data_IF_804320658111
#
_entry.id   IF_804320658111
#
_cell.length_a   1.000
_cell.length_b   1.000
_cell.length_c   1.000
_cell.angle_alpha   90.00
_cell.angle_beta   90.00
_cell.angle_gamma   90.00
#
_symmetry.space_group_name_H-M   'P 1'
#
loop_
_entity.id
_entity.type
_entity.pdbx_description
1 polymer ?
#
# COMPACT_ATOMS: atom_id res chain seq x y z
N UNK A 1 -2.33 -26.21 -24.66
CA UNK A 1 -3.57 -24.61 -23.89
C UNK A 1 -5.15 -24.42 -23.01
N UNK A 2 -5.54 -25.93 -22.48
CA UNK A 2 -7.06 -26.22 -22.09
C UNK A 2 -6.89 -26.18 -20.81
N UNK A 3 -5.93 -26.72 -20.16
CA UNK A 3 -5.96 -26.75 -18.77
C UNK A 3 -5.63 -25.05 -18.03
N UNK A 4 -4.85 -24.50 -18.36
CA UNK A 4 -4.96 -22.90 -17.89
C UNK A 4 -6.44 -22.22 -18.31
N UNK A 5 -6.64 -22.49 -19.35
CA UNK A 5 -8.16 -22.25 -19.24
C UNK A 5 -8.79 -21.91 -18.21
N UNK A 6 -9.36 -23.71 -18.21
CA UNK A 6 -10.14 -24.39 -17.26
C UNK A 6 -9.69 -23.63 -15.83
N UNK A 7 -8.37 -23.06 -15.41
CA UNK A 7 -8.37 -22.98 -14.37
C UNK A 7 -8.63 -21.61 -13.82
N UNK A 8 -8.48 -20.48 -15.12
CA UNK A 8 -8.95 -19.42 -14.82
C UNK A 8 -10.58 -19.29 -14.46
N UNK A 9 -11.35 -20.29 -15.59
CA UNK A 9 -12.67 -20.21 -15.39
C UNK A 9 -12.94 -20.30 -14.10
N UNK A 10 -12.53 -21.44 -13.32
CA UNK A 10 -12.63 -21.86 -11.88
C UNK A 10 -12.81 -20.81 -11.02
N UNK A 11 -11.69 -19.78 -11.09
CA UNK A 11 -11.16 -18.68 -10.24
C UNK A 11 -12.39 -17.81 -10.45
N UNK A 12 -12.33 -17.48 -11.90
CA UNK A 12 -13.67 -16.15 -11.91
C UNK A 12 -14.67 -17.02 -11.36
N UNK A 13 -15.50 -17.98 -11.55
CA UNK A 13 -16.28 -18.75 -10.98
C UNK A 13 -16.64 -18.25 -9.24
N UNK A 14 -15.57 -18.79 -9.02
CA UNK A 14 -15.31 -18.00 -7.51
C UNK A 14 -15.70 -16.86 -6.82
N UNK A 15 -14.51 -16.12 -8.03
CA UNK A 15 -14.68 -15.00 -7.68
C UNK A 15 -16.38 -13.82 -7.74
N UNK A 16 -16.88 -14.41 -8.67
CA UNK A 16 -18.45 -14.17 -9.29
C UNK A 16 -19.47 -14.49 -8.19
N UNK A 17 -18.89 -16.20 -7.47
CA UNK A 17 -20.31 -16.49 -6.37
C UNK A 17 -19.39 -15.73 -5.22
N UNK A 18 -18.85 -15.78 -4.64
CA UNK A 18 -18.36 -14.07 -3.73
C UNK A 18 -18.45 -13.06 -3.80
N UNK A 19 -18.65 -12.12 -4.85
CA UNK A 19 -19.29 -11.33 -5.22
C UNK A 19 -20.19 -11.09 -5.00
N UNK A 20 -21.60 -12.08 -5.45
CA UNK A 20 -22.91 -12.00 -5.22
C UNK A 20 -23.48 -12.34 -4.09
N UNK A 21 -22.95 -13.30 -3.52
CA UNK A 21 -22.95 -13.37 -1.99
C UNK A 21 -22.61 -12.38 -0.93
N UNK A 22 -22.00 -11.25 -1.59
CA UNK A 22 -21.48 -10.13 -0.25
C UNK A 22 -22.53 -8.92 -1.18
N UNK A 23 -22.97 -9.17 -2.34
CA UNK A 23 -24.28 -8.06 -2.76
C UNK A 23 -25.55 -8.59 -2.29
N UNK A 24 -25.59 -9.76 -1.89
CA UNK A 24 -26.82 -10.32 -1.42
C UNK A 24 -26.74 -10.04 -0.03
N UNK A 25 -25.63 -10.27 0.73
CA UNK A 25 -25.75 -9.99 1.96
C UNK A 25 -25.53 -8.30 2.68
N UNK A 26 -25.48 -7.54 1.56
CA UNK A 26 -25.27 -5.87 1.87
C UNK A 26 -26.34 -6.03 1.85
N UNK A 27 -27.28 -6.47 0.52
CA UNK A 27 -28.87 -6.06 0.81
C UNK A 27 -29.65 -5.97 1.53
N UNK A 28 -29.67 -7.28 2.38
CA UNK A 28 -30.51 -7.81 3.01
C UNK A 28 -30.12 -7.02 4.55
N UNK A 29 -28.56 -6.49 4.78
CA UNK A 29 -28.25 -5.69 5.92
C UNK A 29 -28.34 -3.94 5.65
N UNK A 30 -28.81 -3.58 4.54
CA UNK A 30 -29.51 -2.36 4.12
C UNK A 30 -30.93 -2.22 4.84
N UNK A 31 -31.45 -3.41 4.41
CA UNK A 31 -32.92 -3.39 4.35
C UNK A 31 -33.37 -3.82 6.25
N UNK A 32 -32.35 -4.55 7.14
CA UNK A 32 -31.95 -4.74 8.26
C UNK A 32 -31.92 -3.39 8.90
N UNK A 33 -30.56 -2.60 8.44
CA UNK A 33 -30.50 -1.12 8.80
C UNK A 33 -31.36 -0.13 9.11
N UNK A 34 -32.49 -0.19 8.14
CA UNK A 34 -33.25 0.60 8.41
C UNK A 34 -34.12 0.76 9.05
N UNK A 35 -34.30 -1.11 10.00
CA UNK A 35 -35.31 -1.18 10.41
C UNK A 35 -34.64 -0.64 12.14
N UNK A 36 -32.99 -1.30 12.23
CA UNK A 36 -32.73 -1.45 13.71
C UNK A 36 -32.05 0.03 13.89
N UNK A 37 -32.06 1.27 13.07
CA UNK A 37 -31.51 2.44 13.11
C UNK A 37 -29.56 2.27 13.08
N UNK A 38 -29.43 1.12 12.61
CA UNK A 38 -27.48 1.24 12.58
C UNK A 38 -27.06 1.39 11.41
N UNK A 39 -26.51 2.36 11.31
CA UNK A 39 -25.69 3.21 9.91
C UNK A 39 -24.29 2.95 9.89
N UNK A 40 -23.43 2.89 10.70
CA UNK A 40 -22.32 2.46 11.11
C UNK A 40 -21.31 1.70 10.12
N UNK A 41 -21.78 0.51 10.22
CA UNK A 41 -21.27 -0.34 9.32
C UNK A 41 -21.29 0.14 7.63
N UNK A 42 -21.84 1.34 7.01
CA UNK A 42 -22.08 1.34 6.11
C UNK A 42 -20.48 2.01 5.34
N UNK A 43 -20.09 2.86 6.46
CA UNK A 43 -18.66 3.24 6.56
C UNK A 43 -17.17 2.06 5.95
N UNK A 44 -17.51 0.87 6.65
CA UNK A 44 -16.74 -0.30 6.60
C UNK A 44 -16.99 -0.86 5.33
N UNK A 45 -18.50 -1.52 5.43
CA UNK A 45 -18.96 -2.64 4.18
C UNK A 45 -20.05 -1.46 3.29
N UNK A 46 -18.23 -1.13 1.99
CA UNK A 46 -18.69 0.01 0.85
C UNK A 46 -19.56 -1.19 0.03
N UNK A 47 -20.63 -0.65 -1.09
CA UNK A 47 -21.02 -0.74 -2.05
C UNK A 47 -19.51 -1.78 -2.86
N UNK A 48 -19.93 -2.80 -3.85
CA UNK A 48 -18.81 -3.76 -4.46
C UNK A 48 -19.19 -3.28 -5.75
N UNK A 49 -18.43 -2.27 -6.14
CA UNK A 49 -18.22 -2.21 -7.77
C UNK A 49 -17.71 -3.34 -8.77
N UNK A 50 -17.98 -3.30 -9.81
CA UNK A 50 -17.17 -4.47 -11.05
C UNK A 50 -15.41 -3.64 -10.87
N UNK A 51 -15.27 -2.64 -10.43
CA UNK A 51 -13.95 -1.83 -10.67
C UNK A 51 -13.47 -2.30 -9.59
N UNK A 52 -14.07 -2.79 -8.26
CA UNK A 52 -13.45 -3.03 -7.27
C UNK A 52 -12.47 -4.26 -6.97
N UNK A 53 -13.22 -5.06 -8.05
CA UNK A 53 -12.95 -6.66 -8.33
C UNK A 53 -11.57 -6.52 -9.11
N UNK A 54 -10.41 -6.57 -8.57
CA UNK A 54 -9.59 -6.18 -9.64
C UNK A 54 -7.75 -7.08 -8.42
N UNK A 55 -7.68 -7.70 -9.22
CA UNK A 55 -5.89 -7.89 -8.91
C UNK A 55 -5.31 -7.05 -7.88
N UNK A 56 -4.36 -7.56 -7.09
CA UNK A 56 -3.64 -6.31 -6.11
C UNK A 56 -2.43 -5.69 -7.02
N UNK A 57 -2.55 -6.30 -8.17
CA UNK A 57 -1.18 -5.58 -9.63
C UNK A 57 -2.43 -5.03 -10.76
N UNK A 58 -3.49 -5.13 -10.86
CA UNK A 58 -4.37 -4.78 -12.04
C UNK A 58 -4.57 -3.39 -11.85
N UNK A 59 -3.73 -2.63 -11.60
CA UNK A 59 -3.67 -1.04 -11.55
C UNK A 59 -3.81 -0.74 -13.12
N UNK A 60 -4.53 0.27 -13.73
CA UNK A 60 -4.59 0.62 -14.65
C UNK A 60 -3.57 1.66 -15.91
N UNK A 61 -3.07 2.36 -13.73
CA UNK A 61 -2.01 3.03 -14.97
C UNK A 61 -0.25 2.28 -14.61
N UNK A 62 -0.19 1.85 -16.22
CA UNK A 62 0.86 1.44 -16.82
C UNK A 62 2.24 2.46 -16.78
N UNK A 63 1.62 3.48 -15.88
CA UNK A 63 2.38 4.96 -16.30
C UNK A 63 2.89 5.24 -14.69
N UNK A 64 2.10 4.59 -13.79
CA UNK A 64 2.57 4.77 -12.05
C UNK A 64 3.46 3.93 -12.05
N UNK A 65 4.61 4.15 -11.42
CA UNK A 65 6.02 3.56 -10.69
C UNK A 65 5.32 2.58 -9.63
N UNK A 66 6.34 1.60 -9.42
CA UNK A 66 5.75 0.39 -8.81
C UNK A 66 5.12 0.76 -6.93
N UNK A 67 5.19 2.24 -6.68
CA UNK A 67 4.82 2.40 -5.01
C UNK A 67 3.45 3.52 -5.39
N UNK A 68 3.20 3.60 -6.84
CA UNK A 68 2.47 4.40 -6.88
C UNK A 68 0.58 4.11 -7.21
N UNK A 69 0.35 2.42 -7.23
CA UNK A 69 -0.61 1.90 -7.87
C UNK A 69 -2.31 1.97 -6.76
N UNK A 70 -2.90 2.43 -7.16
CA UNK A 70 -4.69 2.65 -6.23
C UNK A 70 -4.95 2.01 -5.99
N UNK A 71 -4.96 1.03 -5.24
CA UNK A 71 -5.72 0.03 -4.38
C UNK A 71 -6.81 0.05 -4.54
N UNK A 72 -7.98 -1.10 -4.62
CA UNK A 72 -9.24 -0.71 -4.30
C UNK A 72 -9.72 -1.22 -2.78
N UNK A 73 -10.70 -0.31 -2.32
CA UNK A 73 -11.11 -0.37 -1.02
C UNK A 73 -11.13 -1.67 -0.31
N UNK A 74 -10.82 -2.29 -0.89
CA UNK A 74 -11.40 -3.71 -0.07
C UNK A 74 -9.80 -4.29 0.44
N UNK A 75 -8.99 -3.54 -0.42
CA UNK A 75 -7.63 -4.09 0.16
C UNK A 75 -7.21 -3.02 1.21
N UNK A 76 -7.64 -2.10 0.98
CA UNK A 76 -7.66 -0.19 1.86
C UNK A 76 -7.79 -0.67 3.33
N UNK A 77 -9.09 -1.74 3.33
CA UNK A 77 -9.70 -1.55 4.75
C UNK A 77 -9.04 -2.77 5.57
N UNK A 78 -8.12 -3.49 5.20
CA UNK A 78 -7.19 -3.76 6.46
C UNK A 78 -6.38 -3.14 7.16
N UNK A 79 -5.67 -2.53 6.37
CA UNK A 79 -4.57 -1.56 6.21
C UNK A 79 -5.04 -0.12 7.69
N UNK A 80 -6.01 0.21 7.36
CA UNK A 80 -6.54 1.38 8.58
C UNK A 80 -5.94 1.65 10.43
N UNK A 81 -4.75 0.31 10.24
CA UNK A 81 -4.72 0.48 11.56
C UNK A 81 -3.62 1.53 12.16
N UNK A 82 -4.08 2.31 12.48
CA UNK A 82 -3.59 3.84 12.71
C UNK A 82 -1.74 3.68 13.23
N UNK A 83 -2.07 2.41 13.90
CA UNK A 83 -0.58 2.37 14.56
C UNK A 83 0.29 1.87 13.77
N UNK A 84 -0.01 1.14 12.68
CA UNK A 84 1.66 0.50 12.14
C UNK A 84 1.27 1.56 10.93
N UNK A 85 0.62 2.44 10.69
CA UNK A 85 0.56 3.19 9.57
C UNK A 85 1.55 4.15 10.04
N UNK A 86 1.63 5.24 11.99
CA UNK A 86 2.20 5.78 12.48
C UNK A 86 4.21 4.99 12.52
N UNK A 87 4.08 3.96 13.06
CA UNK A 87 5.42 2.90 13.05
C UNK A 87 5.98 2.95 11.69
N UNK A 88 5.57 3.19 10.72
CA UNK A 88 5.67 3.00 9.05
C UNK A 88 6.62 4.46 8.76
N UNK A 89 5.72 5.10 9.40
CA UNK A 89 6.18 6.80 8.60
C UNK A 89 7.45 6.98 10.16
N UNK A 90 7.32 6.63 11.15
CA UNK A 90 8.50 6.81 11.92
C UNK A 90 9.76 6.12 11.45
N UNK A 91 9.56 4.75 11.14
CA UNK A 91 11.02 4.13 10.14
C UNK A 91 11.30 4.75 9.14
N UNK A 92 10.11 5.27 7.99
CA UNK A 92 10.65 5.85 6.91
C UNK A 92 11.70 7.10 7.24
N UNK A 93 11.12 8.35 8.26
CA UNK A 93 11.63 9.49 8.88
C UNK A 93 13.46 9.34 9.31
N UNK A 94 13.23 7.97 10.27
CA UNK A 94 14.59 7.40 10.66
C UNK A 94 15.53 6.75 9.46
N UNK A 95 15.15 6.79 8.85
CA UNK A 95 16.08 6.36 7.39
C UNK A 95 16.47 7.70 6.49
N UNK A 96 15.37 8.28 6.41
CA UNK A 96 16.02 9.71 5.65
C UNK A 96 16.66 10.37 6.38
N UNK A 97 16.84 10.83 7.86
CA UNK A 97 17.71 11.18 9.11
C UNK A 97 19.00 11.02 9.06
N UNK A 98 19.30 9.50 9.37
CA UNK A 98 19.88 8.77 9.07
C UNK A 98 21.12 9.16 7.44
N UNK A 99 20.87 9.24 6.78
CA UNK A 99 20.79 9.13 5.47
C UNK A 99 21.75 10.50 5.10
N UNK A 100 20.52 11.58 5.47
CA UNK A 100 21.23 13.10 5.82
C UNK A 100 22.81 13.46 6.77
N UNK A 101 22.89 12.49 7.70
CA UNK A 101 23.84 12.28 8.98
C UNK A 101 24.72 11.99 8.11
N UNK A 102 24.80 10.89 7.19
CA UNK A 102 25.87 9.95 6.67
C UNK A 102 26.33 10.64 5.87
N UNK A 103 25.51 11.85 4.61
CA UNK A 103 25.39 13.05 3.81
C UNK A 103 26.68 13.85 4.38
N UNK A 104 26.23 14.59 5.73
CA UNK A 104 27.41 15.64 6.10
C UNK A 104 28.43 15.05 6.85
N UNK A 105 28.79 13.76 7.61
CA UNK A 105 29.72 13.34 7.64
C UNK A 105 31.10 13.03 6.67
N UNK A 106 30.13 12.15 5.79
CA UNK A 106 30.91 12.23 4.43
C UNK A 106 31.37 13.35 4.04
N UNK A 107 30.79 14.46 3.64
CA UNK A 107 31.30 15.95 3.62
C UNK A 107 32.42 16.53 4.41
N UNK A 108 31.76 16.24 5.75
CA UNK A 108 33.31 16.53 6.76
C UNK A 108 34.53 15.63 6.69
N UNK A 109 34.41 14.22 6.46
CA UNK A 109 35.37 13.12 6.41
C UNK A 109 36.51 14.03 4.65
N UNK A 110 35.67 14.14 4.01
CA UNK A 110 36.71 14.63 2.56
C UNK A 110 37.04 16.04 3.17
N UNK A 111 37.29 16.76 3.24
CA UNK A 111 37.32 17.97 3.94
C UNK A 111 38.37 17.94 4.78
N UNK A 112 38.48 16.98 5.75
CA UNK A 112 39.65 16.22 6.86
C UNK A 112 40.38 15.97 6.02
N UNK A 113 40.26 14.74 5.08
CA UNK A 113 41.45 14.61 4.27
C UNK A 113 42.20 15.29 3.80
N UNK A 114 41.35 16.00 2.95
CA UNK A 114 42.04 17.39 1.96
C UNK A 114 43.29 18.14 3.00
N UNK A 115 42.49 18.19 3.79
CA UNK A 115 43.25 19.36 5.08
C UNK A 115 44.70 18.44 5.48
N UNK A 116 44.20 17.29 6.03
CA UNK A 116 45.54 16.58 6.77
C UNK A 116 46.35 16.08 5.07
N UNK A 117 46.41 15.94 4.23
CA UNK A 117 47.47 15.81 2.68
C UNK A 117 48.20 17.24 2.60
N UNK A 118 46.78 18.49 3.40
CA UNK A 118 47.96 19.35 2.59
C UNK A 118 48.67 20.23 3.42
N UNK A 119 48.73 19.37 5.14
CA UNK A 119 49.22 19.63 6.03
C UNK A 119 50.66 18.99 5.89
N UNK A 120 50.12 17.54 5.80
CA UNK A 120 51.45 16.14 5.16
C UNK A 120 52.90 17.05 4.55
N UNK A 121 52.36 17.86 3.39
CA UNK A 121 52.68 18.17 2.14
C UNK A 121 53.86 19.31 3.05
N UNK A 122 53.37 20.32 3.89
CA UNK A 122 54.24 21.15 4.42
C UNK A 122 54.96 20.57 5.50
N UNK A 123 54.96 19.44 5.92
CA UNK A 123 55.58 18.86 7.25
C UNK A 123 56.88 18.28 6.61
N UNK A 124 57.03 17.49 5.60
CA UNK A 124 58.04 16.72 4.63
C UNK A 124 58.75 17.78 4.29
#
# INVERSE_FOLDING_TARGET
NTRSVALVKKVQARSNFATSKYRSGRAALLMLSLVLGKSDWQSTLRPLLNSDIRGLKDGEDASSSEGCQTLSWIWMAQRMNDAEMTEGMNEARARVQRWQEECILLTEEMRRVVQFHTWQVKVW
#
